data_IF_365291488799
#
_entry.id   IF_365291488799
#
_cell.length_a   1.000
_cell.length_b   1.000
_cell.length_c   1.000
_cell.angle_alpha   90.00
_cell.angle_beta   90.00
_cell.angle_gamma   90.00
#
_symmetry.space_group_name_H-M   'P 1'
#
loop_
_entity.id
_entity.type
_entity.pdbx_description
1 polymer ?
#
# COMPACT_ATOMS: atom_id res chain seq x y z
N UNK A 1 1.00 -5.53 28.82
CA UNK A 1 -0.21 -6.56 28.33
C UNK A 1 0.01 -7.27 27.38
N UNK A 2 0.44 -8.94 27.49
CA UNK A 2 0.87 -9.36 26.18
C UNK A 2 -1.11 -9.54 25.08
N UNK A 3 -0.84 -8.74 24.17
CA UNK A 3 -1.94 -8.48 23.24
C UNK A 3 -2.09 -9.86 22.25
N UNK A 4 -3.01 -11.25 23.23
CA UNK A 4 -3.50 -12.10 22.43
C UNK A 4 -3.47 -11.91 21.02
N UNK A 5 -3.22 -12.70 19.99
CA UNK A 5 -4.01 -12.54 18.32
C UNK A 5 -5.69 -13.54 18.71
N UNK A 6 -6.24 -12.35 18.54
CA UNK A 6 -8.02 -13.17 19.14
C UNK A 6 -8.09 -14.35 17.99
N UNK A 7 -9.02 -15.53 17.97
CA UNK A 7 -9.52 -16.44 16.92
C UNK A 7 -9.75 -16.11 15.57
N UNK A 8 -10.29 -14.86 15.74
CA UNK A 8 -10.89 -14.83 14.14
C UNK A 8 -9.32 -13.62 13.20
N UNK A 9 -8.11 -13.39 13.87
CA UNK A 9 -7.26 -13.15 13.59
C UNK A 9 -6.68 -14.36 13.38
N UNK A 10 -6.52 -15.19 14.37
CA UNK A 10 -5.32 -16.62 13.78
C UNK A 10 -5.98 -17.58 12.32
N UNK A 11 -7.55 -17.56 12.70
CA UNK A 11 -8.22 -18.10 11.37
C UNK A 11 -7.61 -17.51 10.28
N UNK A 12 -7.86 -15.98 10.14
CA UNK A 12 -7.63 -15.00 8.55
C UNK A 12 -6.62 -15.35 8.37
N UNK A 13 -5.23 -15.23 8.94
CA UNK A 13 -3.94 -15.37 8.74
C UNK A 13 -3.35 -16.51 8.87
N UNK A 14 -3.95 -17.57 9.58
CA UNK A 14 -3.76 -19.01 9.70
C UNK A 14 -2.40 -20.18 8.32
N UNK A 15 -3.03 -19.03 7.46
CA UNK A 15 -1.78 -19.76 5.92
C UNK A 15 0.02 -19.10 6.38
N UNK A 16 -0.65 -18.08 6.65
CA UNK A 16 0.83 -17.06 7.05
C UNK A 16 1.99 -18.03 8.39
N UNK A 17 0.74 -17.45 9.42
CA UNK A 17 1.25 -18.19 10.48
C UNK A 17 2.12 -19.68 10.10
N UNK A 18 1.72 -21.02 9.93
CA UNK A 18 2.08 -22.02 9.84
C UNK A 18 3.38 -21.75 9.04
N UNK A 19 4.30 -20.91 8.36
CA UNK A 19 5.25 -20.82 7.96
C UNK A 19 6.25 -20.24 8.64
N UNK A 20 7.06 -21.55 8.82
CA UNK A 20 8.43 -21.17 9.88
C UNK A 20 8.92 -19.82 10.15
N UNK A 21 9.15 -19.78 8.91
CA UNK A 21 9.87 -17.85 8.85
C UNK A 21 8.85 -16.59 9.46
N UNK A 22 7.71 -16.56 9.40
CA UNK A 22 6.55 -15.93 9.81
C UNK A 22 5.93 -16.07 11.24
N UNK A 23 5.58 -17.38 11.45
CA UNK A 23 4.74 -17.90 12.61
C UNK A 23 3.37 -16.07 13.26
N UNK A 24 3.36 -16.28 14.30
CA UNK A 24 2.46 -15.82 15.14
C UNK A 24 3.60 -14.24 15.24
N UNK A 25 4.61 -14.36 15.58
CA UNK A 25 5.58 -13.18 15.64
C UNK A 25 5.80 -12.15 14.22
N UNK A 26 6.10 -13.24 13.53
CA UNK A 26 5.88 -12.14 12.50
C UNK A 26 4.65 -11.75 11.68
N UNK A 27 3.73 -12.36 12.05
CA UNK A 27 2.06 -12.14 12.06
C UNK A 27 1.56 -10.66 12.64
N UNK A 28 2.05 -11.03 13.86
CA UNK A 28 2.18 -9.46 14.66
C UNK A 28 2.95 -8.43 14.31
N UNK A 29 3.91 -8.81 13.78
CA UNK A 29 4.82 -7.19 13.19
C UNK A 29 3.91 -6.83 11.63
N UNK A 30 3.77 -8.17 11.06
CA UNK A 30 3.13 -7.75 9.94
C UNK A 30 1.47 -6.14 10.33
N UNK A 31 0.88 -6.91 11.17
CA UNK A 31 -0.20 -5.92 11.58
C UNK A 31 0.25 -4.85 12.76
N UNK A 32 1.08 -4.57 12.87
CA UNK A 32 1.91 -3.47 13.83
C UNK A 32 2.71 -2.07 12.61
N UNK A 33 2.39 -3.35 11.14
CA UNK A 33 3.75 -2.44 10.54
C UNK A 33 2.66 -1.27 9.60
N UNK A 34 2.84 -0.12 9.22
CA UNK A 34 2.51 0.96 8.64
C UNK A 34 3.42 1.55 7.34
N UNK A 35 2.77 0.79 6.21
CA UNK A 35 3.58 1.02 4.70
C UNK A 35 2.43 1.87 3.77
N UNK A 36 3.00 2.96 3.32
CA UNK A 36 2.65 3.71 2.49
C UNK A 36 3.05 3.18 0.92
N UNK A 37 1.98 3.56 -0.04
CA UNK A 37 1.70 3.33 -1.34
C UNK A 37 1.92 4.47 -1.87
N UNK A 38 2.75 4.75 -2.50
CA UNK A 38 2.82 6.19 -3.35
C UNK A 38 2.30 5.51 -5.25
N UNK A 39 1.21 6.04 -5.74
CA UNK A 39 0.57 5.69 -7.01
C UNK A 39 0.05 3.98 -6.82
N UNK A 40 -1.47 4.56 -7.07
CA UNK A 40 -2.32 2.97 -7.14
C UNK A 40 -2.97 2.73 -8.69
N UNK A 41 -1.84 2.80 -9.35
CA UNK A 41 -1.46 2.16 -10.83
C UNK A 41 -1.59 0.94 -11.03
N UNK A 42 -0.76 0.26 -12.25
CA UNK A 42 -0.69 -0.69 -12.49
C UNK A 42 -0.08 -2.02 -11.67
N UNK A 43 0.85 -1.15 -10.29
CA UNK A 43 1.70 -1.40 -9.78
C UNK A 43 0.78 -1.70 -8.55
N UNK A 44 0.49 -0.20 -8.23
CA UNK A 44 -0.04 -0.49 -6.52
C UNK A 44 -1.22 -0.69 -6.72
N UNK A 45 -2.22 -1.12 -7.39
CA UNK A 45 -3.21 -1.74 -7.16
C UNK A 45 -2.74 -3.24 -6.39
N UNK A 46 -2.01 -3.94 -7.32
CA UNK A 46 -2.07 -5.37 -6.66
C UNK A 46 -1.18 -5.66 -5.59
N UNK A 47 -0.31 -4.33 -5.08
CA UNK A 47 0.95 -4.17 -3.82
C UNK A 47 -0.65 -3.93 -2.72
N UNK A 48 -1.37 -3.21 -2.66
CA UNK A 48 -2.26 -2.64 -1.80
C UNK A 48 -3.48 -4.21 -1.67
N UNK A 49 -3.75 -4.40 -2.89
CA UNK A 49 -4.33 -6.12 -2.08
C UNK A 49 -3.83 -6.87 -1.48
N UNK A 50 -2.90 -7.30 -1.80
CA UNK A 50 -1.83 -8.25 -1.37
C UNK A 50 -1.38 -8.22 0.21
N UNK A 51 -1.36 -6.78 0.32
CA UNK A 51 -0.52 -6.00 1.69
C UNK A 51 -1.97 -6.20 2.63
N UNK A 52 -3.30 -5.86 2.17
CA UNK A 52 -4.31 -5.62 2.92
C UNK A 52 -4.93 -7.15 2.91
N UNK A 53 -4.44 -8.35 2.25
CA UNK A 53 -4.90 -9.71 2.33
C UNK A 53 -3.62 -10.01 3.88
N UNK A 54 -2.51 -9.61 3.24
CA UNK A 54 -1.40 -10.32 4.49
C UNK A 54 -1.61 -9.54 5.84
N UNK A 55 -2.51 -8.31 6.27
CA UNK A 55 -3.09 -7.98 7.15
C UNK A 55 -2.15 -6.87 7.82
N UNK A 56 -1.52 -5.88 6.78
CA UNK A 56 -0.71 -4.75 7.27
C UNK A 56 -1.45 -3.94 7.88
N UNK A 57 -1.51 -3.63 9.00
CA UNK A 57 -1.93 -2.98 10.56
C UNK A 57 -2.55 -1.48 9.95
N UNK A 58 -1.48 -0.47 9.20
CA UNK A 58 -2.01 0.93 8.37
C UNK A 58 -1.58 0.32 7.09
N UNK A 59 -2.37 1.18 5.97
CA UNK A 59 -2.01 1.41 4.78
C UNK A 59 -2.09 3.20 4.37
N UNK A 60 -1.36 3.46 3.94
CA UNK A 60 -1.29 4.77 3.22
C UNK A 60 -1.83 4.65 1.80
N UNK A 61 -2.22 5.46 1.28
CA UNK A 61 -2.48 5.86 0.08
C UNK A 61 -2.61 6.90 -0.63
N UNK A 62 -0.89 7.29 -1.62
CA UNK A 62 -1.44 8.46 -2.43
C UNK A 62 -1.46 8.73 -3.73
N UNK A 63 -2.57 9.21 -4.17
CA UNK A 63 -2.46 9.19 -5.40
C UNK A 63 -3.34 10.56 -5.88
N UNK A 64 -3.47 11.04 -7.38
CA UNK A 64 -4.49 12.32 -7.66
C UNK A 64 -5.18 12.21 -8.72
N UNK A 65 -4.96 10.85 -9.65
CA UNK A 65 -5.68 10.39 -10.10
C UNK A 65 -7.08 10.40 -10.56
N UNK A 66 -8.18 10.53 -10.87
CA UNK A 66 -9.18 9.89 -11.77
C UNK A 66 -8.90 8.08 -12.04
N UNK A 67 -9.56 7.70 -12.16
CA UNK A 67 -9.90 6.12 -13.07
C UNK A 67 -10.73 6.47 -14.05
N UNK A 68 -10.08 5.61 -15.53
CA UNK A 68 -10.39 5.98 -16.58
C UNK A 68 -10.51 4.68 -17.52
N UNK A 69 -11.69 4.32 -18.29
CA UNK A 69 -11.47 3.76 -19.31
C UNK A 69 -10.21 2.87 -19.39
N UNK A 70 -9.02 3.20 -19.98
CA UNK A 70 -7.86 2.96 -20.29
C UNK A 70 -6.55 2.56 -19.40
N UNK A 71 -7.19 2.42 -17.85
CA UNK A 71 -6.89 1.65 -16.73
C UNK A 71 -7.10 0.16 -16.43
N UNK A 72 -8.39 0.20 -16.48
CA UNK A 72 -9.21 -1.04 -15.97
C UNK A 72 -8.21 -2.46 -16.67
N UNK A 73 -8.25 -2.56 -17.69
CA UNK A 73 -7.20 -3.76 -18.22
C UNK A 73 -6.32 -4.30 -17.14
N UNK A 74 -5.75 -3.17 -16.40
CA UNK A 74 -4.19 -3.97 -15.82
C UNK A 74 -4.26 -3.28 -14.34
N UNK A 75 -5.11 -2.81 -13.96
CA UNK A 75 -5.53 -1.89 -12.36
C UNK A 75 -6.48 -2.67 -11.95
N UNK A 76 -6.27 -4.16 -11.46
CA UNK A 76 -7.38 -5.02 -11.10
C UNK A 76 -8.69 -4.79 -9.94
N UNK A 77 -8.05 -3.18 -9.28
CA UNK A 77 -9.04 -2.87 -7.81
C UNK A 77 -10.11 -1.99 -8.81
N UNK A 78 -10.16 -1.25 -9.89
CA UNK A 78 -11.19 -0.79 -10.34
C UNK A 78 -11.75 -1.50 -11.09
N UNK A 79 -13.29 -1.38 -11.91
CA UNK A 79 -14.29 -2.17 -12.75
C UNK A 79 -14.88 -0.31 -13.53
N UNK A 80 -15.68 -0.64 -14.72
CA UNK A 80 -16.20 0.35 -15.44
C UNK A 80 -17.39 0.80 -14.33
N UNK A 81 -17.35 0.92 -13.23
CA UNK A 81 -18.88 1.52 -12.65
C UNK A 81 -17.61 2.82 -11.33
N UNK A 82 -16.50 2.64 -11.66
CA UNK A 82 -15.37 3.42 -10.80
C UNK A 82 -14.53 4.58 -11.80
N UNK A 83 -14.99 4.16 -12.92
CA UNK A 83 -14.55 6.03 -13.98
C UNK A 83 -15.10 6.79 -14.11
N UNK A 84 -14.24 8.16 -13.86
CA UNK A 84 -14.16 9.51 -13.26
C UNK A 84 -14.47 9.78 -11.54
N UNK A 85 -14.04 8.73 -10.97
CA UNK A 85 -14.06 8.83 -9.84
C UNK A 85 -12.00 8.59 -9.16
N UNK A 86 -11.78 9.10 -7.98
CA UNK A 86 -10.35 9.11 -7.31
C UNK A 86 -10.04 7.76 -7.28
N UNK A 87 -8.77 7.47 -7.75
CA UNK A 87 -8.46 6.10 -7.75
C UNK A 87 -8.45 5.80 -6.00
N UNK A 88 -7.89 6.95 -5.22
CA UNK A 88 -7.99 6.72 -3.61
C UNK A 88 -8.70 6.01 -3.09
N UNK A 89 -9.92 6.92 -3.16
CA UNK A 89 -11.39 6.58 -2.53
C UNK A 89 -11.87 5.26 -2.63
N UNK A 90 -11.61 4.56 -4.22
CA UNK A 90 -12.43 3.40 -4.52
C UNK A 90 -11.15 2.54 -3.76
N UNK A 91 -10.17 2.42 -4.08
CA UNK A 91 -8.71 2.02 -2.93
C UNK A 91 -9.02 1.64 -1.41
N UNK A 92 -9.58 3.38 -0.74
CA UNK A 92 -9.83 3.01 0.65
C UNK A 92 -10.92 1.92 0.69
N UNK A 93 -12.22 2.17 -0.03
CA UNK A 93 -13.20 1.04 -0.16
C UNK A 93 -12.96 -0.22 -0.32
N UNK A 94 -12.29 -0.43 -1.11
CA UNK A 94 -11.90 -1.73 -1.68
C UNK A 94 -10.67 -2.37 -0.50
N UNK A 95 -9.94 -1.71 0.13
CA UNK A 95 -9.50 -2.50 1.50
C UNK A 95 -10.62 -2.80 2.65
N UNK A 96 -11.41 -1.73 2.44
CA UNK A 96 -12.37 -1.97 3.64
C UNK A 96 -13.39 -2.84 3.85
N UNK A 97 -13.62 -3.66 2.56
CA UNK A 97 -14.11 -4.36 1.69
C UNK A 97 -13.55 -5.93 2.08
N UNK A 98 -11.87 -5.82 1.85
CA UNK A 98 -11.34 -6.91 2.15
C UNK A 98 -10.96 -6.93 3.83
N UNK A 99 -10.85 -6.11 4.25
CA UNK A 99 -10.34 -6.06 5.81
C UNK A 99 -10.50 -4.80 6.51
N UNK A 100 -11.68 -5.15 7.36
CA UNK A 100 -11.99 -3.76 8.00
C UNK A 100 -11.24 -3.21 9.30
N UNK A 101 -10.51 -4.32 9.53
CA UNK A 101 -9.41 -4.07 10.75
C UNK A 101 -8.59 -3.06 10.29
N UNK A 102 -8.30 -2.75 9.13
CA UNK A 102 -6.74 -2.21 8.59
C UNK A 102 -6.91 -0.53 8.93
N UNK A 103 -6.27 0.08 9.81
CA UNK A 103 -6.57 1.22 9.54
C UNK A 103 -6.01 2.60 8.06
N UNK A 104 -6.75 3.18 7.31
CA UNK A 104 -6.56 3.48 5.81
C UNK A 104 -6.34 5.13 5.77
N UNK A 105 -5.26 5.75 5.47
CA UNK A 105 -4.65 7.36 4.96
C UNK A 105 -4.42 7.27 3.55
N UNK A 106 -5.51 7.97 3.35
CA UNK A 106 -5.81 8.30 2.29
C UNK A 106 -5.25 9.97 1.46
N UNK A 107 -4.51 10.29 0.73
CA UNK A 107 -4.09 11.52 0.04
C UNK A 107 -4.30 11.71 -0.85
N UNK A 108 -5.24 12.31 -1.85
CA UNK A 108 -5.91 12.85 -3.44
C UNK A 108 -4.92 13.93 -3.64
N UNK A 109 -3.39 14.00 -3.22
CA UNK A 109 -2.74 14.76 -3.76
C UNK A 109 -1.59 14.05 -4.76
N UNK A 110 -0.67 14.66 -5.17
CA UNK A 110 0.95 14.68 -5.95
C UNK A 110 1.90 15.13 -4.55
N UNK A 111 2.59 13.83 -4.52
CA UNK A 111 3.93 13.82 -3.58
C UNK A 111 5.16 14.61 -4.08
N UNK A 112 4.77 15.72 -3.38
CA UNK A 112 6.05 16.66 -3.75
C UNK A 112 6.52 16.95 -2.47
N UNK A 113 7.93 17.62 -2.57
CA UNK A 113 8.40 17.70 -1.46
C UNK A 113 7.55 18.87 0.11
N UNK A 114 6.98 19.42 -0.56
CA UNK A 114 6.08 20.63 0.44
C UNK A 114 5.07 19.89 1.43
N UNK A 115 4.70 18.54 1.06
CA UNK A 115 3.93 17.42 1.90
C UNK A 115 4.00 16.36 2.25
N UNK A 116 5.12 15.84 1.58
CA UNK A 116 5.60 14.46 1.91
C UNK A 116 6.47 14.06 3.04
N UNK A 117 7.14 15.32 3.59
CA UNK A 117 7.64 14.93 4.99
C UNK A 117 6.54 15.00 6.18
N UNK A 118 5.52 15.73 5.98
CA UNK A 118 4.51 15.24 6.67
C UNK A 118 3.69 14.07 6.80
N UNK A 119 3.74 13.35 5.67
CA UNK A 119 3.28 12.17 5.46
C UNK A 119 3.83 11.20 5.97
N UNK A 120 5.33 11.11 5.20
CA UNK A 120 6.34 9.84 5.41
C UNK A 120 6.49 9.36 7.01
N UNK A 121 6.40 10.44 8.09
CA UNK A 121 7.00 10.39 9.44
C UNK A 121 5.59 9.28 10.20
N UNK A 122 4.63 9.06 9.28
CA UNK A 122 3.77 8.70 10.22
C UNK A 122 4.27 7.12 9.45
N UNK A 123 4.60 6.63 8.57
CA UNK A 123 5.12 5.11 8.07
C UNK A 123 6.62 4.87 8.48
N UNK A 124 6.32 3.75 8.50
CA UNK A 124 7.92 2.42 8.60
C UNK A 124 8.61 2.18 6.96
N UNK A 125 7.59 2.36 6.29
CA UNK A 125 7.61 1.34 5.09
C UNK A 125 7.21 2.13 3.76
N UNK A 126 7.82 2.68 2.65
CA UNK A 126 7.54 3.34 1.56
C UNK A 126 7.34 2.70 0.38
N UNK A 127 6.02 2.11 -0.04
CA UNK A 127 6.65 1.60 -1.56
C UNK A 127 6.38 2.31 -2.81
N UNK A 128 6.71 2.60 -3.56
CA UNK A 128 6.85 3.36 -4.78
C UNK A 128 6.16 2.33 -5.73
N UNK A 129 5.42 2.62 -6.10
CA UNK A 129 4.58 2.05 -7.26
C UNK A 129 3.95 3.39 -8.61
N UNK A 130 4.82 4.50 -8.72
CA UNK A 130 4.74 5.51 -9.16
C UNK A 130 5.45 4.94 -10.81
N UNK A 131 5.42 6.12 -11.92
CA UNK A 131 5.21 6.04 -13.05
C UNK A 131 6.36 6.69 -13.60
N UNK A 132 7.02 7.74 -12.95
CA UNK A 132 8.04 8.38 -13.06
C UNK A 132 8.82 8.80 -11.97
N UNK A 133 10.38 8.88 -13.17
CA UNK A 133 11.64 9.24 -11.70
C UNK A 133 11.19 10.09 -11.31
N UNK A 134 10.49 11.58 -11.64
CA UNK A 134 11.02 12.35 -10.19
C UNK A 134 10.19 12.10 -9.08
N UNK A 135 9.41 11.40 -9.45
CA UNK A 135 8.88 11.02 -7.95
C UNK A 135 9.71 9.87 -7.50
N UNK A 136 10.28 9.10 -7.90
CA UNK A 136 11.23 8.06 -7.48
C UNK A 136 12.54 8.17 -7.05
N UNK A 137 12.93 9.30 -7.48
CA UNK A 137 14.06 10.56 -6.86
C UNK A 137 14.02 10.71 -5.67
N UNK A 138 12.21 11.46 -5.65
CA UNK A 138 12.00 11.87 -4.49
C UNK A 138 11.51 10.98 -3.35
N UNK A 139 11.14 9.97 -3.33
CA UNK A 139 10.59 9.04 -2.92
C UNK A 139 11.96 8.29 -1.98
N UNK A 140 13.75 8.04 -2.56
CA UNK A 140 14.52 7.86 -2.37
C UNK A 140 14.93 8.93 -1.46
N UNK A 141 15.01 10.02 -1.65
CA UNK A 141 15.66 11.14 -1.32
C UNK A 141 15.47 11.80 0.19
N UNK A 142 14.17 11.22 0.26
CA UNK A 142 13.27 10.91 1.68
C UNK A 142 13.09 9.74 2.39
N UNK A 143 13.79 8.28 2.34
CA UNK A 143 13.49 7.27 2.79
C UNK A 143 15.45 7.53 3.44
N UNK A 144 16.40 7.84 2.81
CA UNK A 144 17.38 8.46 3.10
C UNK A 144 17.31 9.25 4.38
N UNK A 145 16.68 10.40 4.20
CA UNK A 145 16.59 11.57 5.29
C UNK A 145 16.07 11.04 6.54
N UNK A 146 14.64 10.19 6.39
CA UNK A 146 14.21 9.71 7.31
C UNK A 146 14.39 8.04 7.97
N UNK A 147 15.10 7.26 7.32
CA UNK A 147 15.72 6.32 7.83
C UNK A 147 14.86 5.52 7.29
N UNK A 148 13.98 5.58 6.21
CA UNK A 148 12.96 4.96 6.34
C UNK A 148 13.10 3.94 4.87
N UNK A 149 12.37 2.29 4.97
CA UNK A 149 12.58 1.41 4.18
C UNK A 149 11.91 1.75 3.10
N UNK A 150 12.67 1.70 1.71
CA UNK A 150 12.04 2.04 0.82
C UNK A 150 11.73 0.62 -0.79
N UNK A 151 10.86 0.04 -0.68
CA UNK A 151 10.47 -0.94 -1.76
C UNK A 151 10.09 0.17 -3.23
N UNK A 152 11.16 -0.05 -4.45
CA UNK A 152 11.15 0.44 -5.41
C UNK A 152 10.37 -0.68 -6.80
N UNK A 153 9.35 -0.37 -6.71
CA UNK A 153 8.63 -1.21 -8.39
C UNK A 153 8.58 -0.11 -9.82
N UNK A 154 9.52 -0.79 -10.51
CA UNK A 154 9.28 -0.39 -11.76
C UNK A 154 9.07 -1.43 -12.75
N UNK A 155 8.34 -1.20 -13.91
CA UNK A 155 8.34 -2.09 -15.52
C UNK A 155 8.81 -1.20 -16.49
N UNK A 156 9.63 -1.75 -17.22
CA UNK A 156 10.01 -0.98 -18.69
C UNK A 156 9.94 -2.12 -20.08
N UNK A 157 9.03 -1.86 -20.93
CA UNK A 157 8.36 -2.77 -22.04
C UNK A 157 8.24 -4.09 -21.31
N UNK A 158 9.43 -5.33 -21.21
CA UNK A 158 8.80 -7.05 -20.72
C UNK A 158 9.95 -7.12 -19.62
N UNK A 159 10.32 -6.00 -18.86
CA UNK A 159 11.64 -5.90 -17.86
C UNK A 159 10.60 -5.68 -16.52
N UNK A 160 10.88 -6.27 -15.69
CA UNK A 160 10.29 -5.64 -13.96
C UNK A 160 11.31 -5.73 -12.91
N UNK A 161 11.30 -4.59 -12.57
CA UNK A 161 12.32 -4.42 -11.22
C UNK A 161 11.40 -3.72 -10.10
#
# INVERSE_FOLDING_TARGET
MRNKLNKKIIERYSRQIILKDVGIIGQKAINNSKVIIIGVGGLGCPIVDYLSRAGVGTIGIADFDKISLSNIHRQPLYDSRDIGKFKVDIVKKKIKAINSNIKIKSYKKKIATKNFEKIIKNFDIIVDGSDNFKTKFLLNKYSIKYKKILVVGAINKFDGH
#
